data_IF_464132739838
#
_entry.id   IF_464132739838
#
_cell.length_a   1.000
_cell.length_b   1.000
_cell.length_c   1.000
_cell.angle_alpha   90.00
_cell.angle_beta   90.00
_cell.angle_gamma   90.00
#
_symmetry.space_group_name_H-M   'P 1'
#
loop_
_entity.id
_entity.type
_entity.pdbx_description
1 polymer ?
#
# COMPACT_ATOMS: atom_id res chain seq x y z
N UNK A 1 24.38 -32.41 -0.21
CA UNK A 1 22.94 -32.49 0.10
C UNK A 1 22.84 -31.96 -1.14
N UNK A 2 21.76 -32.60 -1.65
CA UNK A 2 21.04 -31.86 -2.73
C UNK A 2 19.99 -30.90 -2.65
N UNK A 3 20.22 -29.72 -3.21
CA UNK A 3 19.68 -28.09 -2.99
C UNK A 3 18.52 -28.57 -3.97
N UNK A 4 17.30 -28.53 -3.44
CA UNK A 4 16.20 -28.88 -3.79
C UNK A 4 16.00 -27.85 -5.03
N UNK A 5 15.52 -27.88 -6.27
CA UNK A 5 15.39 -27.09 -7.76
C UNK A 5 14.88 -25.93 -6.99
N UNK A 6 15.36 -24.17 -7.02
CA UNK A 6 14.62 -23.29 -6.18
C UNK A 6 13.13 -23.47 -7.40
N UNK A 7 12.05 -22.94 -7.05
CA UNK A 7 10.39 -23.44 -7.53
C UNK A 7 10.63 -22.12 -8.85
N UNK A 8 9.69 -22.60 -9.77
CA UNK A 8 9.75 -21.99 -10.47
C UNK A 8 8.67 -20.56 -10.33
N UNK A 9 8.82 -19.78 -11.24
CA UNK A 9 7.92 -18.39 -10.58
C UNK A 9 6.25 -19.26 -10.72
N UNK A 10 6.08 -19.86 -11.94
CA UNK A 10 4.70 -20.66 -11.92
C UNK A 10 4.19 -21.27 -10.73
N UNK A 11 5.39 -22.15 -10.48
CA UNK A 11 4.87 -23.25 -8.72
C UNK A 11 4.80 -21.56 -7.85
N UNK A 12 5.35 -20.69 -7.55
CA UNK A 12 4.98 -19.93 -6.46
C UNK A 12 3.66 -18.82 -7.07
N UNK A 13 3.66 -18.85 -8.11
CA UNK A 13 1.99 -17.99 -8.36
C UNK A 13 0.71 -19.55 -8.01
N UNK A 14 1.43 -20.55 -8.49
CA UNK A 14 0.26 -21.67 -8.22
C UNK A 14 0.08 -21.88 -6.44
N UNK A 15 1.38 -21.84 -5.86
CA UNK A 15 0.94 -22.04 -4.63
C UNK A 15 0.26 -20.58 -4.10
N UNK A 16 0.98 -19.28 -4.44
CA UNK A 16 0.23 -18.39 -3.84
C UNK A 16 -1.13 -18.48 -3.83
N UNK A 17 -1.79 -18.91 -5.12
CA UNK A 17 -3.48 -19.17 -5.59
C UNK A 17 -3.82 -20.52 -6.41
N UNK A 18 -3.77 -22.03 -5.32
CA UNK A 18 -3.84 -22.50 -5.66
C UNK A 18 -5.31 -23.18 -6.58
N UNK A 19 -4.86 -24.18 -7.38
CA UNK A 19 -6.25 -24.21 -8.38
C UNK A 19 -7.38 -24.69 -7.68
N UNK A 20 -7.40 -25.13 -6.48
CA UNK A 20 -8.34 -26.41 -5.86
C UNK A 20 -8.83 -25.34 -4.57
N UNK A 21 -7.84 -24.01 -4.00
CA UNK A 21 -8.66 -22.80 -3.83
C UNK A 21 -9.31 -22.20 -4.31
N UNK A 22 -9.23 -21.57 -5.64
CA UNK A 22 -9.28 -20.71 -6.22
C UNK A 22 -11.21 -21.66 -6.78
N UNK A 23 -10.79 -22.81 -6.93
CA UNK A 23 -12.62 -23.71 -7.27
C UNK A 23 -13.10 -23.69 -6.32
N UNK A 24 -12.99 -23.93 -4.90
CA UNK A 24 -13.82 -24.19 -3.46
C UNK A 24 -14.07 -22.66 -3.19
N UNK A 25 -13.39 -21.48 -3.30
CA UNK A 25 -13.74 -20.15 -2.99
C UNK A 25 -15.02 -19.41 -3.74
N UNK A 26 -14.54 -20.45 -5.19
CA UNK A 26 -15.88 -19.74 -6.26
C UNK A 26 -17.10 -20.48 -5.89
N UNK A 27 -17.31 -21.42 -5.22
CA UNK A 27 -18.10 -22.12 -4.94
C UNK A 27 -18.60 -21.56 -3.31
N UNK A 28 -17.91 -21.49 -2.97
CA UNK A 28 -18.80 -20.67 -1.52
C UNK A 28 -18.88 -19.26 -1.36
N UNK A 29 -18.75 -18.84 -1.96
CA UNK A 29 -18.86 -17.18 -2.81
C UNK A 29 -20.50 -17.24 -3.56
N UNK A 30 -20.67 -18.44 -4.35
CA UNK A 30 -21.85 -18.35 -4.87
C UNK A 30 -21.41 -18.23 -6.75
N UNK A 31 -19.96 -17.91 -6.93
CA UNK A 31 -19.83 -17.42 -8.43
C UNK A 31 -20.33 -18.78 -9.32
N UNK A 32 -19.73 -20.02 -8.71
CA UNK A 32 -20.38 -21.24 -9.51
C UNK A 32 -21.31 -21.95 -9.12
N UNK A 33 -22.07 -22.08 -9.01
CA UNK A 33 -23.24 -23.30 -8.91
C UNK A 33 -23.24 -24.20 -9.40
N UNK A 34 -22.78 -24.46 -11.07
CA UNK A 34 -22.73 -25.27 -11.59
C UNK A 34 -21.81 -25.36 -12.83
N UNK A 35 -20.38 -26.44 -12.64
CA UNK A 35 -19.23 -25.99 -13.98
C UNK A 35 -19.60 -26.07 -15.07
N UNK A 36 -19.76 -25.56 -15.82
CA UNK A 36 -20.80 -25.71 -16.98
C UNK A 36 -19.70 -24.52 -17.70
N UNK A 37 -19.93 -23.12 -17.89
CA UNK A 37 -19.31 -22.02 -18.98
C UNK A 37 -18.22 -21.57 -18.51
N UNK A 38 -18.13 -21.23 -17.27
CA UNK A 38 -17.14 -20.44 -17.10
C UNK A 38 -15.94 -21.60 -15.74
N UNK A 39 -14.74 -21.41 -16.35
CA UNK A 39 -13.72 -22.02 -15.38
C UNK A 39 -13.33 -20.78 -14.14
N UNK A 40 -13.43 -21.22 -13.16
CA UNK A 40 -12.59 -19.92 -11.77
C UNK A 40 -11.22 -19.44 -12.33
N UNK A 41 -10.64 -20.70 -12.29
CA UNK A 41 -9.53 -20.47 -12.43
C UNK A 41 -8.93 -19.67 -13.78
N UNK A 42 -9.80 -20.11 -15.06
CA UNK A 42 -9.08 -19.20 -15.89
C UNK A 42 -9.90 -17.63 -15.85
N UNK A 43 -10.71 -17.64 -15.42
CA UNK A 43 -11.11 -16.22 -15.08
C UNK A 43 -10.88 -15.01 -14.10
N UNK A 44 -10.26 -15.71 -13.16
CA UNK A 44 -9.40 -15.29 -11.99
C UNK A 44 -7.80 -14.90 -12.83
N UNK A 45 -7.47 -15.44 -13.44
CA UNK A 45 -5.74 -15.20 -14.27
C UNK A 45 -6.27 -14.22 -15.78
N UNK A 46 -6.95 -13.96 -15.82
CA UNK A 46 -7.52 -13.43 -17.07
C UNK A 46 -8.11 -12.05 -16.34
N UNK A 47 -8.45 -12.05 -15.62
CA UNK A 47 -8.47 -10.84 -15.18
C UNK A 47 -7.90 -10.18 -14.29
N UNK A 48 -7.02 -10.93 -13.31
CA UNK A 48 -5.32 -10.22 -13.29
C UNK A 48 -4.27 -10.02 -13.70
N UNK A 49 -4.20 -11.06 -14.91
CA UNK A 49 -2.92 -10.26 -15.69
C UNK A 49 -3.66 -9.90 -17.43
N UNK A 50 -4.60 -9.70 -17.32
CA UNK A 50 -5.56 -9.46 -18.97
C UNK A 50 -5.74 -7.65 -18.56
N UNK A 51 -6.96 -7.78 -17.28
CA UNK A 51 -6.94 -6.01 -17.13
C UNK A 51 -6.27 -5.21 -16.96
N UNK A 52 -5.39 -5.21 -15.83
CA UNK A 52 -4.08 -3.83 -15.65
C UNK A 52 -3.33 -3.38 -16.61
N UNK A 53 -3.15 -4.23 -17.76
CA UNK A 53 -2.24 -4.23 -18.20
C UNK A 53 -2.23 -3.89 -20.25
N UNK A 54 -3.22 -3.43 -20.23
CA UNK A 54 -3.26 -3.53 -21.64
C UNK A 54 -4.05 -2.22 -21.98
N UNK A 55 -3.97 -1.93 -23.26
CA UNK A 55 -4.34 -0.57 -24.27
C UNK A 55 -5.45 -0.60 -24.38
N UNK A 56 -6.18 -1.88 -24.25
CA UNK A 56 -7.76 -1.81 -24.92
C UNK A 56 -8.14 -2.16 -23.45
N UNK A 57 -8.47 -2.04 -22.50
CA UNK A 57 -8.88 -2.27 -21.24
C UNK A 57 -10.60 -2.48 -21.56
N UNK A 58 -10.92 -3.19 -22.08
CA UNK A 58 -12.29 -3.19 -22.20
C UNK A 58 -12.79 -4.69 -21.80
N UNK A 59 -14.26 -4.33 -21.15
CA UNK A 59 -14.54 -6.39 -20.69
C UNK A 59 -14.81 -6.91 -22.25
N UNK A 60 -14.92 -6.58 -23.68
CA UNK A 60 -14.87 -7.03 -24.71
C UNK A 60 -13.31 -7.88 -25.02
N UNK A 61 -12.75 -6.84 -24.51
CA UNK A 61 -11.21 -7.70 -24.81
C UNK A 61 -10.81 -8.79 -23.37
N UNK A 62 -11.22 -8.96 -22.76
CA UNK A 62 -11.16 -9.66 -21.37
C UNK A 62 -11.83 -10.97 -21.63
N UNK A 63 -13.19 -10.40 -22.16
CA UNK A 63 -14.04 -12.03 -22.82
C UNK A 63 -12.94 -12.78 -24.26
N UNK A 64 -12.28 -11.48 -25.01
CA UNK A 64 -11.21 -12.80 -26.14
C UNK A 64 -10.27 -13.32 -25.48
N UNK A 65 -9.70 -12.48 -24.54
CA UNK A 65 -8.64 -13.41 -23.73
C UNK A 65 -9.23 -15.00 -22.78
N UNK A 66 -10.17 -14.39 -22.21
CA UNK A 66 -11.37 -15.93 -21.23
C UNK A 66 -11.30 -16.95 -22.64
N UNK A 67 -12.12 -16.58 -23.86
CA UNK A 67 -12.35 -17.15 -25.28
C UNK A 67 -11.22 -18.09 -25.06
N UNK A 68 -9.68 -17.02 -25.83
CA UNK A 68 -8.72 -18.30 -26.00
C UNK A 68 -7.93 -18.95 -25.23
N UNK A 69 -8.14 -18.88 -23.73
CA UNK A 69 -7.54 -19.33 -22.78
C UNK A 69 -8.63 -20.60 -22.46
N UNK A 70 -9.86 -20.38 -22.40
CA UNK A 70 -10.39 -21.31 -22.22
C UNK A 70 -10.85 -22.56 -23.42
N UNK A 71 -10.75 -22.39 -24.31
CA UNK A 71 -10.49 -22.79 -25.92
C UNK A 71 -12.12 -22.95 -25.86
N UNK A 72 -13.04 -22.04 -25.17
CA UNK A 72 -14.63 -22.26 -25.50
C UNK A 72 -15.25 -20.70 -26.06
N UNK A 73 -15.65 -20.83 -26.43
CA UNK A 73 -16.87 -19.20 -27.06
C UNK A 73 -17.87 -19.22 -25.67
N UNK A 74 -18.19 -17.70 -25.27
CA UNK A 74 -19.12 -17.37 -24.46
C UNK A 74 -20.04 -15.67 -25.20
N UNK A 75 -21.05 -16.28 -25.31
CA UNK A 75 -22.21 -15.18 -25.95
C UNK A 75 -21.68 -13.85 -24.95
N UNK A 76 -22.15 -12.76 -25.42
CA UNK A 76 -21.41 -11.01 -24.63
C UNK A 76 -22.50 -11.34 -23.59
N UNK A 77 -23.75 -11.55 -23.86
CA UNK A 77 -24.52 -11.38 -22.46
C UNK A 77 -24.17 -12.07 -21.45
N UNK A 78 -23.79 -13.86 -21.59
CA UNK A 78 -23.58 -14.50 -20.92
C UNK A 78 -21.84 -13.95 -20.00
N UNK A 79 -21.12 -13.63 -20.88
CA UNK A 79 -20.25 -12.97 -20.25
C UNK A 79 -20.21 -11.60 -19.49
N UNK A 80 -21.26 -10.48 -19.66
CA UNK A 80 -21.19 -9.02 -19.17
C UNK A 80 -22.23 -9.86 -17.86
N UNK A 81 -23.29 -11.16 -17.51
CA UNK A 81 -23.43 -11.18 -16.72
C UNK A 81 -23.16 -12.35 -15.54
N UNK A 82 -21.50 -12.06 -15.80
CA UNK A 82 -20.60 -12.77 -14.82
C UNK A 82 -20.37 -11.57 -13.59
N UNK A 83 -20.65 -10.25 -13.98
CA UNK A 83 -19.82 -9.64 -13.10
C UNK A 83 -21.35 -8.74 -12.04
N UNK A 84 -21.33 -9.66 -11.39
CA UNK A 84 -22.35 -10.41 -10.52
C UNK A 84 -21.36 -9.51 -9.13
N UNK A 85 -22.43 -9.66 -7.69
CA UNK A 85 -22.13 -9.42 -5.97
C UNK A 85 -20.98 -10.67 -6.04
N UNK A 86 -21.37 -11.88 -6.61
CA UNK A 86 -20.32 -13.13 -5.84
C UNK A 86 -19.09 -12.81 -6.58
N UNK A 87 -18.76 -12.56 -8.00
CA UNK A 87 -17.62 -12.28 -8.58
C UNK A 87 -16.84 -11.25 -7.82
N UNK A 88 -17.71 -10.17 -7.06
CA UNK A 88 -16.93 -9.42 -6.07
C UNK A 88 -16.61 -9.84 -5.22
N UNK A 89 -17.58 -10.62 -4.62
CA UNK A 89 -17.16 -11.30 -3.06
C UNK A 89 -15.72 -12.55 -3.94
N UNK A 90 -15.93 -13.18 -4.39
CA UNK A 90 -15.06 -13.88 -4.83
C UNK A 90 -13.26 -13.25 -5.25
N UNK A 91 -13.62 -12.05 -5.59
CA UNK A 91 -12.22 -11.44 -5.92
C UNK A 91 -11.63 -10.66 -4.69
N UNK A 92 -12.62 -10.37 -3.78
CA UNK A 92 -12.40 -9.31 -2.59
C UNK A 92 -11.56 -10.83 -1.78
N UNK A 93 -12.53 -12.16 -1.49
CA UNK A 93 -11.72 -12.78 -1.08
C UNK A 93 -10.38 -13.56 -1.79
N UNK A 94 -10.08 -13.04 -2.71
CA UNK A 94 -8.88 -13.50 -3.35
C UNK A 94 -7.70 -12.57 -3.28
N UNK A 95 -8.23 -11.23 -3.04
CA UNK A 95 -7.03 -10.30 -2.24
C UNK A 95 -6.72 -10.33 -0.96
N UNK A 96 -7.75 -10.71 0.11
CA UNK A 96 -7.61 -11.21 1.42
C UNK A 96 -6.59 -12.33 1.36
N UNK A 97 -6.95 -13.30 0.53
CA UNK A 97 -5.84 -14.81 0.39
C UNK A 97 -4.15 -14.10 0.28
N UNK A 98 -4.41 -13.54 -0.89
CA UNK A 98 -2.99 -12.78 -1.50
C UNK A 98 -2.02 -12.38 -0.90
N UNK A 99 -3.01 -11.36 0.25
CA UNK A 99 -2.31 -10.45 1.09
C UNK A 99 -1.66 -10.89 2.09
N UNK A 100 -2.53 -11.96 2.49
CA UNK A 100 -1.68 -12.97 3.94
C UNK A 100 -0.58 -14.14 3.19
N UNK A 101 -1.22 -14.28 1.86
CA UNK A 101 0.21 -15.46 0.97
C UNK A 101 1.42 -14.18 1.01
N UNK A 102 1.38 -12.83 1.17
CA UNK A 102 2.63 -12.20 0.75
C UNK A 102 2.75 -12.05 2.35
N UNK A 103 2.32 -11.67 3.33
CA UNK A 103 2.62 -11.63 4.88
C UNK A 103 3.47 -12.83 5.66
N UNK A 104 3.28 -14.02 5.12
CA UNK A 104 3.86 -15.13 4.87
C UNK A 104 5.42 -15.23 4.21
N UNK A 105 5.75 -14.30 3.30
CA UNK A 105 6.75 -14.64 2.79
C UNK A 105 7.23 -13.51 2.46
N UNK A 106 7.53 -12.26 3.92
CA UNK A 106 7.62 -11.06 3.84
C UNK A 106 8.73 -10.60 2.80
N UNK A 107 10.01 -11.42 2.29
CA UNK A 107 10.68 -11.25 1.17
C UNK A 107 11.86 -9.96 1.60
N UNK A 108 11.45 -9.57 2.73
CA UNK A 108 12.56 -7.90 3.65
C UNK A 108 12.28 -8.27 4.97
N UNK A 109 13.44 -7.82 5.43
CA UNK A 109 13.78 -7.77 6.80
C UNK A 109 13.60 -6.31 7.32
N UNK A 110 13.55 -5.88 8.77
CA UNK A 110 14.26 -4.61 9.10
C UNK A 110 15.35 -4.96 9.29
N UNK A 111 16.26 -3.73 9.32
CA UNK A 111 17.56 -4.11 9.71
C UNK A 111 18.03 -2.91 10.50
N UNK A 112 19.03 -2.76 10.66
CA UNK A 112 19.67 -1.76 11.60
C UNK A 112 19.22 -1.10 12.58
N UNK A 113 18.82 0.01 12.93
CA UNK A 113 17.75 0.60 14.03
C UNK A 113 16.45 0.40 13.61
N UNK A 114 16.36 -0.32 12.84
CA UNK A 114 14.99 -0.40 12.33
C UNK A 114 14.53 -2.45 13.22
N UNK A 115 15.47 -3.06 13.73
CA UNK A 115 15.63 -4.54 13.41
C UNK A 115 14.77 -5.02 14.80
N UNK A 116 14.48 -4.04 15.33
CA UNK A 116 13.59 -4.30 17.14
C UNK A 116 12.03 -4.07 16.42
N UNK A 117 11.62 -3.71 15.29
CA UNK A 117 10.11 -3.49 14.95
C UNK A 117 9.94 -4.61 14.04
N UNK A 118 8.68 -4.93 13.99
CA UNK A 118 8.30 -6.45 13.40
C UNK A 118 7.95 -5.38 12.10
N UNK A 119 7.17 -4.28 11.57
CA UNK A 119 6.91 -3.70 10.59
C UNK A 119 7.29 -2.28 10.43
N UNK A 120 7.04 -1.52 9.47
CA UNK A 120 6.76 -0.19 8.90
C UNK A 120 5.40 0.27 7.99
N UNK A 121 4.45 0.53 8.73
CA UNK A 121 3.23 0.66 7.97
C UNK A 121 2.81 1.88 7.60
N UNK A 122 2.38 1.81 6.62
CA UNK A 122 1.65 3.33 6.03
C UNK A 122 0.48 3.18 5.31
N UNK A 123 -0.33 4.05 6.04
CA UNK A 123 -1.80 4.10 5.37
C UNK A 123 -2.48 5.64 4.97
N UNK A 124 -2.65 5.56 3.50
CA UNK A 124 -3.18 6.30 3.02
C UNK A 124 -4.86 5.95 2.08
N UNK A 125 -5.58 6.89 1.19
CA UNK A 125 -6.27 6.74 0.51
C UNK A 125 -6.41 7.56 -0.89
N UNK A 126 -6.76 6.32 -1.65
CA UNK A 126 -6.92 7.20 -3.31
C UNK A 126 -8.62 7.09 -3.50
N UNK A 127 -8.94 8.13 -4.52
CA UNK A 127 -10.05 8.24 -4.75
C UNK A 127 -9.81 7.86 -6.21
N UNK A 128 -11.14 6.62 -6.83
CA UNK A 128 -11.43 6.47 -8.24
C UNK A 128 -12.60 7.31 -9.02
N UNK A 129 -12.77 7.69 -9.87
CA UNK A 129 -13.58 8.34 -10.37
C UNK A 129 -14.68 7.36 -10.93
N UNK A 130 -15.76 8.22 -11.06
CA UNK A 130 -17.02 7.19 -11.54
C UNK A 130 -17.77 7.82 -12.03
N UNK A 131 -18.11 6.93 -13.27
CA UNK A 131 -19.74 7.47 -14.30
C UNK A 131 -20.56 8.09 -13.05
N UNK A 132 -21.35 9.35 -13.58
CA UNK A 132 -22.10 10.16 -12.90
C UNK A 132 -23.47 9.58 -12.43
N UNK A 133 -23.90 8.52 -13.62
CA UNK A 133 -24.73 7.81 -12.76
C UNK A 133 -25.10 7.18 -11.47
N UNK A 134 -23.40 7.03 -11.56
CA UNK A 134 -23.42 6.49 -9.93
C UNK A 134 -23.86 7.16 -8.92
N UNK A 135 -23.73 7.96 -8.37
CA UNK A 135 -23.84 9.32 -8.00
C UNK A 135 -25.08 9.04 -6.53
N UNK A 136 -26.01 8.09 -6.99
CA UNK A 136 -26.38 7.47 -6.00
C UNK A 136 -26.21 7.05 -4.70
N UNK A 137 -24.71 6.27 -5.40
CA UNK A 137 -24.31 4.89 -4.78
C UNK A 137 -23.07 5.44 -4.02
N UNK A 138 -22.58 6.12 -4.90
CA UNK A 138 -21.15 6.45 -4.79
C UNK A 138 -20.91 8.39 -4.61
N UNK A 139 -21.87 8.76 -3.82
CA UNK A 139 -21.72 10.21 -3.92
C UNK A 139 -20.31 11.04 -3.93
N UNK A 140 -19.60 11.90 -4.80
CA UNK A 140 -18.65 12.23 -4.46
C UNK A 140 -18.85 13.27 -3.48
N UNK A 141 -17.49 13.69 -2.56
CA UNK A 141 -17.36 14.57 -1.82
C UNK A 141 -17.10 16.09 -1.92
N UNK A 142 -16.83 16.64 -3.49
CA UNK A 142 -17.03 17.63 -3.96
C UNK A 142 -18.10 17.74 -5.55
N UNK A 143 -19.23 17.24 -5.20
CA UNK A 143 -20.33 16.91 -6.06
C UNK A 143 -20.87 18.52 -7.51
N UNK A 144 -20.36 19.70 -7.30
CA UNK A 144 -19.64 20.49 -7.89
C UNK A 144 -19.15 20.25 -9.22
N UNK A 145 -17.63 19.34 -9.57
CA UNK A 145 -16.90 19.23 -9.95
C UNK A 145 -16.94 17.95 -10.81
N UNK A 146 -17.55 16.70 -9.84
CA UNK A 146 -17.84 15.40 -9.81
C UNK A 146 -18.74 14.95 -8.88
N UNK A 147 -19.70 14.16 -10.01
CA UNK A 147 -21.00 13.33 -9.36
C UNK A 147 -20.62 12.32 -8.35
N UNK A 148 -19.38 11.46 -8.90
CA UNK A 148 -19.56 9.95 -8.24
C UNK A 148 -18.17 9.78 -7.84
N UNK A 149 -17.35 8.83 -6.62
CA UNK A 149 -16.59 8.82 -6.22
C UNK A 149 -16.29 7.68 -5.21
N UNK A 150 -15.33 6.72 -5.56
CA UNK A 150 -14.97 5.44 -4.58
C UNK A 150 -13.57 5.92 -3.81
N UNK A 151 -13.71 5.79 -2.63
CA UNK A 151 -12.76 5.52 -2.07
C UNK A 151 -11.82 4.68 -1.78
N UNK A 152 -11.03 3.66 -1.85
CA UNK A 152 -10.22 3.08 -1.99
C UNK A 152 -8.86 3.61 -0.71
N UNK A 153 -9.10 2.49 0.46
CA UNK A 153 -8.43 2.74 1.85
C UNK A 153 -7.36 1.75 1.62
N UNK A 154 -5.69 1.59 1.61
CA UNK A 154 -4.87 0.90 1.89
C UNK A 154 -3.94 1.14 2.78
N UNK A 155 -3.95 -0.19 3.20
CA UNK A 155 -2.71 0.22 4.34
C UNK A 155 -1.73 -0.95 3.59
N UNK A 156 -0.10 -0.45 3.50
CA UNK A 156 1.08 -1.21 3.02
C UNK A 156 1.47 -1.59 4.40
N UNK A 157 2.49 -2.54 4.36
CA UNK A 157 3.95 -3.36 5.00
C UNK A 157 5.02 -2.90 3.96
N UNK A 158 5.49 -2.49 4.67
CA UNK A 158 7.14 -2.09 4.02
C UNK A 158 8.21 -3.25 3.90
N UNK A 159 7.75 -4.21 5.18
CA UNK A 159 8.72 -5.52 5.14
C UNK A 159 7.31 -6.43 3.92
N UNK A 160 6.58 -6.82 3.59
CA UNK A 160 5.79 -7.23 2.71
C UNK A 160 5.59 -6.70 1.10
N UNK A 161 6.50 -5.29 1.11
CA UNK A 161 6.40 -4.97 0.02
C UNK A 161 5.19 -4.73 -0.84
N UNK A 162 4.07 -4.39 0.07
CA UNK A 162 2.72 -4.53 -0.39
C UNK A 162 1.59 -4.45 0.17
N UNK A 163 0.16 -4.39 -0.06
CA UNK A 163 -0.81 -3.92 0.44
C UNK A 163 -0.76 -4.98 2.12
N UNK A 164 -1.56 -4.52 2.65
CA UNK A 164 -1.37 -4.72 4.12
C UNK A 164 -3.12 -5.55 4.18
N UNK A 165 -3.74 -4.53 4.04
CA UNK A 165 -5.26 -4.42 3.96
C UNK A 165 -5.58 -3.43 2.95
N UNK A 166 -7.12 -3.97 2.34
CA UNK A 166 -7.34 -3.28 1.42
C UNK A 166 -8.52 -3.08 1.91
N UNK A 167 -9.93 -1.52 1.66
CA UNK A 167 -11.26 -1.78 1.69
C UNK A 167 -11.64 -0.23 0.80
N UNK A 168 -12.96 -0.51 0.65
CA UNK A 168 -13.66 0.10 -0.08
C UNK A 168 -14.45 0.98 0.69
N UNK A 169 -14.68 2.76 0.90
CA UNK A 169 -15.17 3.66 1.22
C UNK A 169 -16.13 4.62 0.50
N UNK A 170 -17.00 5.13 0.40
CA UNK A 170 -17.73 6.11 0.44
C UNK A 170 -16.59 7.80 0.03
N UNK A 171 -16.70 8.41 -1.13
CA UNK A 171 -15.73 9.47 -1.28
C UNK A 171 -15.92 10.53 -0.05
N UNK A 172 -16.62 10.51 0.54
CA UNK A 172 -17.36 11.50 2.05
C UNK A 172 -16.87 11.09 3.29
N UNK A 173 -16.28 9.59 3.53
CA UNK A 173 -15.46 9.25 4.63
C UNK A 173 -14.09 10.09 4.83
N UNK A 174 -14.19 10.17 5.83
CA UNK A 174 -13.16 11.38 6.56
C UNK A 174 -11.84 10.07 6.80
N UNK A 175 -10.87 10.40 6.28
CA UNK A 175 -9.42 9.35 6.50
C UNK A 175 -9.39 8.82 7.99
N UNK A 176 -9.96 9.41 8.80
CA UNK A 176 -9.54 9.42 10.58
C UNK A 176 -10.35 7.77 10.47
N UNK A 177 -11.63 7.95 9.59
CA UNK A 177 -12.62 6.86 10.15
C UNK A 177 -12.16 5.52 9.10
N UNK A 178 -11.35 5.40 8.27
CA UNK A 178 -10.49 4.69 7.52
C UNK A 178 -9.55 3.97 8.19
N UNK A 179 -8.85 3.91 9.21
CA UNK A 179 -7.82 3.51 10.08
C UNK A 179 -8.46 3.40 11.83
N UNK A 180 -8.56 2.00 11.78
CA UNK A 180 -8.72 1.85 12.75
C UNK A 180 -7.79 0.73 13.71
N UNK A 181 -7.61 1.94 14.97
CA UNK A 181 -6.19 1.47 15.61
C UNK A 181 -6.55 0.44 16.93
N UNK A 182 -6.00 -1.07 16.74
CA UNK A 182 -6.03 -1.64 17.81
C UNK A 182 -4.81 -2.39 18.21
N UNK A 183 -4.81 -4.14 18.84
CA UNK A 183 -3.29 -5.11 18.93
C UNK A 183 -2.38 -5.21 17.54
N UNK A 184 -3.01 -4.92 16.38
CA UNK A 184 -2.22 -5.17 15.45
C UNK A 184 -0.91 -4.10 15.32
N UNK A 185 -0.91 -3.41 15.71
CA UNK A 185 0.22 -2.52 15.74
C UNK A 185 1.23 -2.52 16.58
N UNK A 186 0.90 -2.96 17.57
CA UNK A 186 2.46 -3.11 18.82
C UNK A 186 3.49 -3.91 18.16
N UNK A 187 4.39 -3.31 18.27
CA UNK A 187 5.98 -3.01 17.81
C UNK A 187 5.70 -2.87 16.33
N UNK A 188 5.20 -2.07 15.79
CA UNK A 188 5.12 -1.71 14.57
C UNK A 188 4.97 -0.22 13.95
N UNK A 189 5.82 0.26 13.53
CA UNK A 189 5.79 1.93 13.12
C UNK A 189 4.68 2.16 12.16
N UNK A 190 3.63 3.17 12.36
CA UNK A 190 2.43 3.27 11.73
C UNK A 190 3.10 4.80 11.11
N UNK A 191 3.36 5.42 9.62
CA UNK A 191 3.51 6.41 9.00
C UNK A 191 2.04 6.81 8.98
N UNK A 192 1.73 8.37 8.41
CA UNK A 192 0.36 8.40 8.06
C UNK A 192 0.84 10.28 7.61
N UNK A 193 -0.39 10.55 6.90
CA UNK A 193 -0.76 11.93 6.43
C UNK A 193 -1.20 12.99 7.75
N UNK A 194 -1.20 14.01 7.17
CA UNK A 194 -2.27 15.04 8.15
C UNK A 194 -3.45 14.92 8.22
N UNK A 195 -3.97 14.16 7.02
CA UNK A 195 -5.49 13.90 6.88
C UNK A 195 -5.74 12.82 8.24
N UNK A 196 -5.33 11.89 8.47
CA UNK A 196 -5.41 10.95 9.62
C UNK A 196 -4.91 11.84 11.13
N UNK A 197 -4.01 12.71 10.65
CA UNK A 197 -3.73 13.52 12.48
C UNK A 197 -4.80 13.73 13.31
N UNK A 198 -4.93 12.72 14.45
CA UNK A 198 -5.72 13.12 15.75
C UNK A 198 -4.78 12.38 16.83
N UNK A 199 -4.90 13.47 17.85
CA UNK A 199 -3.76 13.06 18.98
C UNK A 199 -4.88 12.23 20.14
N UNK A 200 -5.93 11.03 19.91
CA UNK A 200 -6.45 10.39 20.54
C UNK A 200 -6.11 8.62 20.03
N UNK A 201 -6.15 9.48 18.27
CA UNK A 201 -5.49 8.15 17.64
C UNK A 201 -3.60 7.68 18.29
N UNK A 202 -2.97 8.71 18.13
CA UNK A 202 -1.69 8.72 18.37
C UNK A 202 -1.75 8.00 20.22
N UNK A 203 -2.45 8.30 21.00
CA UNK A 203 -2.47 7.90 22.36
C UNK A 203 -2.55 6.56 22.11
N UNK A 204 -3.77 6.70 21.44
CA UNK A 204 -4.15 4.83 21.09
C UNK A 204 -3.16 4.24 20.37
N UNK A 205 -2.44 4.28 19.61
CA UNK A 205 -1.45 3.61 19.15
C UNK A 205 -0.29 3.01 20.51
N UNK A 206 0.28 4.49 21.26
CA UNK A 206 1.03 3.99 22.04
C UNK A 206 0.26 3.01 23.24
N UNK A 207 -1.00 3.17 23.72
CA UNK A 207 -1.50 2.28 24.32
C UNK A 207 -1.65 0.65 23.90
N UNK A 208 -1.39 0.23 22.46
CA UNK A 208 -1.32 -0.68 22.32
C UNK A 208 -0.17 -1.34 21.57
N UNK A 209 1.15 -0.50 22.56
CA UNK A 209 2.46 -1.02 21.79
C UNK A 209 2.97 -0.36 20.81
N UNK A 210 2.37 0.17 20.01
CA UNK A 210 2.50 0.61 18.49
C UNK A 210 3.75 2.07 18.92
N UNK A 211 3.66 2.60 17.62
CA UNK A 211 4.68 3.19 17.54
C UNK A 211 4.15 4.33 16.11
N UNK A 212 4.42 5.47 16.28
CA UNK A 212 4.19 6.55 14.86
C UNK A 212 5.28 7.57 14.83
N UNK A 213 4.47 7.82 13.75
CA UNK A 213 5.27 9.31 12.68
C UNK A 213 4.26 10.06 12.18
N UNK A 214 4.21 11.46 12.45
CA UNK A 214 3.54 12.18 11.57
C UNK A 214 4.06 13.58 11.63
N UNK A 215 3.71 14.08 10.49
CA UNK A 215 3.92 15.57 10.54
C UNK A 215 2.81 16.41 11.64
N UNK A 216 3.45 17.80 11.97
CA UNK A 216 2.21 18.01 12.97
C UNK A 216 1.19 18.79 12.00
N UNK A 217 0.30 19.42 12.50
CA UNK A 217 -1.15 20.55 11.91
C UNK A 217 -0.68 22.01 12.19
N UNK A 218 -0.68 22.36 11.49
CA UNK A 218 -0.25 24.38 11.24
C UNK A 218 -1.18 24.56 12.69
N UNK A 219 -2.28 24.13 13.18
CA UNK A 219 -2.77 24.65 14.36
C UNK A 219 -2.68 23.84 15.55
N UNK A 220 -1.72 23.12 15.81
CA UNK A 220 -0.98 22.51 17.01
C UNK A 220 0.34 23.30 17.55
N UNK A 221 0.44 23.69 18.50
CA UNK A 221 1.61 24.69 19.36
C UNK A 221 1.40 23.81 20.38
N UNK A 222 1.99 22.48 20.64
CA UNK A 222 2.46 22.30 21.74
C UNK A 222 2.97 23.03 22.70
N UNK A 223 3.28 22.64 24.20
CA UNK A 223 4.34 23.50 25.28
C UNK A 223 5.45 22.47 25.27
N UNK A 224 6.66 22.84 25.04
CA UNK A 224 7.69 22.08 25.00
C UNK A 224 8.21 21.76 26.91
N UNK A 225 8.49 20.38 26.76
CA UNK A 225 8.74 20.08 28.35
C UNK A 225 10.08 19.55 28.52
N UNK A 226 10.78 19.22 27.69
CA UNK A 226 12.31 19.38 27.78
C UNK A 226 12.61 19.03 26.47
N UNK A 227 14.35 19.70 26.31
CA UNK A 227 14.57 19.55 24.51
C UNK A 227 15.96 18.23 25.21
N UNK A 228 15.53 17.51 24.31
CA UNK A 228 17.01 16.19 24.02
C UNK A 228 18.31 16.88 23.36
N UNK A 229 18.05 17.20 22.28
CA UNK A 229 19.38 17.99 21.24
C UNK A 229 18.99 18.83 20.97
N UNK A 230 20.06 19.54 20.18
CA UNK A 230 19.80 20.73 19.39
C UNK A 230 20.54 21.77 19.75
N UNK A 231 20.52 22.15 21.32
CA UNK A 231 20.51 23.57 22.11
C UNK A 231 21.59 23.63 23.12
N UNK A 232 22.55 24.51 23.11
CA UNK A 232 23.23 24.77 24.79
C UNK A 232 22.04 24.34 25.79
N UNK A 233 22.81 24.13 27.18
CA UNK A 233 21.83 24.07 28.56
C UNK A 233 21.09 25.43 28.63
N UNK A 234 21.74 26.48 28.45
CA UNK A 234 20.84 27.57 29.05
C UNK A 234 19.87 27.66 28.02
N UNK A 235 19.91 27.61 26.75
CA UNK A 235 18.42 27.92 25.61
C UNK A 235 17.80 26.80 26.41
N UNK A 236 17.77 25.05 26.25
CA UNK A 236 17.45 23.99 26.38
C UNK A 236 16.65 24.71 27.93
N UNK A 237 16.71 25.18 29.09
CA UNK A 237 15.98 25.79 30.08
C UNK A 237 14.77 26.85 29.12
N UNK A 238 15.53 27.55 28.74
CA UNK A 238 14.71 28.57 28.27
C UNK A 238 13.12 28.25 27.46
N UNK A 239 13.68 27.03 26.59
CA UNK A 239 12.55 26.94 25.79
C UNK A 239 11.46 25.65 26.61
N UNK A 240 11.81 25.41 27.63
CA UNK A 240 11.13 24.56 28.46
C UNK A 240 9.74 25.13 29.09
N UNK A 241 8.29 24.95 29.13
CA UNK A 241 7.49 26.06 29.25
C UNK A 241 6.64 26.91 28.17
N UNK A 242 7.96 27.17 27.28
CA UNK A 242 7.08 27.57 25.75
C UNK A 242 6.66 26.92 24.92
N UNK A 243 5.80 27.69 24.13
CA UNK A 243 5.43 26.71 23.07
C UNK A 243 6.16 26.57 21.53
N UNK A 244 6.14 25.71 21.19
CA UNK A 244 7.14 25.09 20.14
C UNK A 244 6.86 26.31 18.91
N UNK A 245 6.32 26.89 18.87
CA UNK A 245 5.78 28.31 17.91
C UNK A 245 6.67 29.26 18.18
N UNK A 246 6.60 29.65 19.30
CA UNK A 246 7.48 30.59 20.51
C UNK A 246 9.25 30.29 19.95
N UNK A 247 9.43 29.00 19.79
CA UNK A 247 10.62 28.49 20.32
C UNK A 247 11.46 28.79 18.73
N UNK A 248 10.89 28.29 17.77
CA UNK A 248 11.02 27.83 16.04
C UNK A 248 11.84 28.94 15.97
N UNK A 249 10.80 29.78 16.15
CA UNK A 249 11.75 31.66 15.92
C UNK A 249 13.08 32.00 16.01
N UNK A 250 12.98 31.01 17.18
CA UNK A 250 14.61 31.52 17.90
C UNK A 250 15.65 30.44 17.23
N UNK A 251 15.54 29.63 16.61
CA UNK A 251 16.38 28.65 16.44
C UNK A 251 17.08 28.86 15.34
N UNK A 252 16.98 29.67 14.72
CA UNK A 252 18.06 30.44 13.71
C UNK A 252 18.50 29.27 12.51
N UNK A 253 17.98 28.35 11.96
CA UNK A 253 18.45 27.13 11.13
C UNK A 253 18.59 26.22 12.03
N UNK A 254 18.57 25.83 13.44
CA UNK A 254 19.08 24.27 14.24
C UNK A 254 18.12 23.80 14.39
N UNK A 255 18.16 22.77 13.78
CA UNK A 255 17.48 21.12 14.42
C UNK A 255 16.98 21.55 15.72
N UNK A 256 15.94 20.96 16.43
CA UNK A 256 15.31 20.78 17.51
C UNK A 256 14.67 19.32 17.65
N UNK A 257 15.29 18.61 19.01
CA UNK A 257 14.62 17.84 19.27
C UNK A 257 14.10 18.07 20.65
N UNK A 258 12.86 17.76 20.97
CA UNK A 258 12.51 17.75 22.32
C UNK A 258 11.30 17.07 22.75
N UNK A 259 10.82 16.89 24.07
CA UNK A 259 9.34 16.68 24.13
C UNK A 259 8.49 17.30 24.48
N UNK A 260 7.72 17.45 24.24
CA UNK A 260 6.40 18.15 24.35
C UNK A 260 4.87 17.86 24.37
N UNK A 261 4.48 18.25 25.65
CA UNK A 261 3.23 18.11 26.06
C UNK A 261 2.13 17.88 25.13
N UNK A 262 1.09 17.70 24.47
CA UNK A 262 -0.52 17.19 24.24
C UNK A 262 -1.93 17.26 24.86
N UNK A 263 -2.27 18.28 25.05
CA UNK A 263 -3.72 17.94 25.36
C UNK A 263 -4.85 17.49 24.74
N UNK A 264 -5.54 16.79 25.23
CA UNK A 264 -6.67 16.51 23.95
C UNK A 264 -7.72 15.89 24.74
N UNK A 265 -9.11 16.34 24.23
CA UNK A 265 -10.47 15.08 24.63
C UNK A 265 -10.68 13.94 24.47
N UNK A 266 -10.89 13.34 25.32
CA UNK A 266 -11.49 11.59 25.07
C UNK A 266 -12.64 11.70 24.01
N UNK A 267 -12.68 10.84 23.46
CA UNK A 267 -14.39 10.23 22.97
C UNK A 267 -15.43 10.50 23.91
N UNK A 268 -16.32 10.95 24.03
CA UNK A 268 -17.13 10.91 25.03
C UNK A 268 -17.74 9.41 25.21
N UNK A 269 -17.72 9.06 26.93
CA UNK A 269 -18.34 7.80 27.03
C UNK A 269 -19.54 8.42 28.33
N UNK A 270 -20.49 7.81 28.02
CA UNK A 270 -22.11 7.96 28.80
C UNK A 270 -22.33 9.36 29.08
N UNK A 271 -22.09 10.18 28.11
CA UNK A 271 -22.31 11.61 28.16
C UNK A 271 -20.79 12.45 28.45
N UNK A 272 -20.23 12.06 29.46
CA UNK A 272 -18.85 12.58 29.95
C UNK A 272 -17.82 13.26 29.13
N UNK A 273 -16.98 13.53 28.66
CA UNK A 273 -16.07 13.77 27.99
C UNK A 273 -14.78 14.38 28.81
N UNK A 274 -13.57 13.12 28.79
CA UNK A 274 -12.22 13.56 29.35
C UNK A 274 -11.21 14.21 28.63
N UNK A 275 -10.63 15.13 29.39
CA UNK A 275 -9.27 15.63 29.27
C UNK A 275 -8.68 14.63 29.31
N UNK A 276 -7.13 14.30 28.19
CA UNK A 276 -6.29 13.80 28.41
C UNK A 276 -4.83 14.33 28.30
N UNK A 277 -4.05 14.32 28.76
CA UNK A 277 -2.56 14.40 27.69
C UNK A 277 -1.48 13.68 27.64
N UNK A 278 -0.48 13.61 26.92
CA UNK A 278 0.54 13.16 26.04
C UNK A 278 1.49 13.28 26.13
N UNK A 279 2.63 13.19 26.30
CA UNK A 279 4.14 13.56 26.30
C UNK A 279 4.62 12.68 25.31
N UNK A 280 5.01 13.31 23.96
CA UNK A 280 5.55 12.91 22.70
C UNK A 280 6.61 13.62 22.53
N UNK A 281 7.53 12.94 21.39
CA UNK A 281 8.70 13.64 20.89
C UNK A 281 8.29 14.58 19.77
N UNK A 282 8.63 15.88 19.30
CA UNK A 282 9.06 16.72 18.37
C UNK A 282 10.58 16.68 18.01
N UNK A 283 9.87 16.63 16.56
CA UNK A 283 11.61 16.74 16.14
C UNK A 283 11.55 17.90 14.90
N UNK A 284 12.34 18.85 14.85
CA UNK A 284 12.24 20.13 13.96
C UNK A 284 13.20 20.04 12.99
N UNK A 285 13.44 19.93 11.99
CA UNK A 285 14.70 19.18 10.70
C UNK A 285 14.51 21.20 9.85
N UNK A 286 15.43 21.77 10.15
CA UNK A 286 15.65 22.82 9.17
C UNK A 286 15.63 22.53 8.08
N UNK A 287 15.00 22.62 7.07
CA UNK A 287 14.83 22.48 5.22
C UNK A 287 15.23 23.83 4.55
N UNK A 288 16.72 23.81 3.93
CA UNK A 288 17.59 25.09 4.06
C UNK A 288 17.18 25.68 2.43
N UNK A 289 16.23 24.90 1.56
CA UNK A 289 15.93 25.12 0.42
C UNK A 289 15.02 25.71 0.39
N UNK A 290 14.12 25.34 1.36
CA UNK A 290 12.43 26.08 1.75
C UNK A 290 12.50 27.21 2.88
N UNK A 291 13.87 27.19 3.40
CA UNK A 291 13.65 28.03 4.40
C UNK A 291 12.46 28.19 5.60
N UNK A 292 12.75 27.24 6.09
CA UNK A 292 11.41 26.24 6.59
C UNK A 292 11.65 25.11 8.03
N UNK A 293 11.06 24.60 8.68
CA UNK A 293 10.90 23.61 9.25
C UNK A 293 10.10 22.23 9.37
N UNK A 294 10.47 21.63 9.20
CA UNK A 294 9.49 20.30 8.94
C UNK A 294 9.57 19.95 10.13
N UNK A 295 8.33 19.27 10.93
CA UNK A 295 8.15 19.17 11.94
C UNK A 295 7.04 18.04 12.03
N UNK A 296 8.33 17.13 12.98
CA UNK A 296 7.51 15.87 12.85
C UNK A 296 7.18 15.59 14.63
N UNK A 297 5.97 14.73 14.69
CA UNK A 297 5.94 14.14 16.23
C UNK A 297 5.48 12.63 15.91
N UNK A 298 6.17 11.76 17.19
CA UNK A 298 6.79 10.40 17.31
C UNK A 298 7.17 10.04 18.91
N UNK A 299 6.40 8.75 19.08
CA UNK A 299 6.53 8.18 20.19
C UNK A 299 8.21 7.48 20.55
N UNK A 300 8.87 7.49 19.01
CA UNK A 300 9.69 6.58 19.37
C UNK A 300 11.08 7.42 19.80
N UNK A 301 11.49 6.71 20.92
CA UNK A 301 12.86 7.23 21.92
C UNK A 301 14.11 7.93 21.03
N UNK A 302 14.99 8.42 21.64
CA UNK A 302 15.99 9.18 20.77
C UNK A 302 16.81 8.39 20.36
N UNK A 303 17.37 7.20 21.62
CA UNK A 303 18.28 6.24 21.80
C UNK A 303 17.88 5.37 20.34
N UNK A 304 16.60 5.03 20.04
CA UNK A 304 16.91 4.33 19.17
C UNK A 304 16.83 4.57 17.34
N UNK A 305 15.80 5.80 17.19
CA UNK A 305 15.89 7.22 16.26
C UNK A 305 16.22 8.38 16.48
N UNK A 306 17.47 8.63 16.26
CA UNK A 306 18.03 10.57 15.89
C UNK A 306 16.74 11.11 15.03
N UNK A 307 17.16 12.53 15.13
CA UNK A 307 16.19 13.48 14.60
C UNK A 307 16.17 13.35 13.03
N UNK A 308 17.32 12.64 12.35
CA UNK A 308 17.39 12.70 11.06
C UNK A 308 16.46 11.66 10.56
N UNK A 309 17.10 10.61 11.59
CA UNK A 309 16.35 9.12 11.16
C UNK A 309 14.91 9.28 10.86
N UNK A 310 13.87 10.25 12.09
CA UNK A 310 12.57 10.39 12.13
C UNK A 310 12.54 11.11 10.49
N UNK A 311 12.98 11.91 10.12
CA UNK A 311 12.73 12.86 8.98
C UNK A 311 12.60 11.86 7.80
N UNK A 312 13.54 10.94 7.53
CA UNK A 312 14.28 10.02 6.95
C UNK A 312 13.16 8.71 6.65
N UNK A 313 12.62 8.29 8.05
CA UNK A 313 11.57 7.55 8.12
C UNK A 313 9.89 8.05 8.24
N UNK A 314 10.15 9.23 7.95
CA UNK A 314 8.73 9.97 7.49
C UNK A 314 8.51 9.92 5.68
N UNK A 315 9.86 10.00 5.23
CA UNK A 315 10.51 9.96 3.94
C UNK A 315 9.63 8.75 3.11
N UNK A 316 9.43 7.74 3.91
CA UNK A 316 8.91 6.57 3.50
C UNK A 316 7.30 6.68 3.17
N UNK A 317 6.75 7.68 3.86
CA UNK A 317 5.20 7.70 3.55
C UNK A 317 4.93 7.81 2.06
N UNK A 318 5.98 8.33 1.20
CA UNK A 318 5.96 8.62 -0.04
C UNK A 318 5.44 7.48 -1.10
N UNK A 319 5.98 6.17 -0.57
CA UNK A 319 6.31 5.09 -1.01
C UNK A 319 4.56 4.26 -1.19
N UNK A 320 3.42 5.39 -0.87
CA UNK A 320 2.17 5.02 -0.57
C UNK A 320 1.68 5.90 -2.25
N UNK A 321 2.01 6.96 -2.38
CA UNK A 321 1.65 7.62 -3.23
C UNK A 321 2.25 6.87 -4.78
N UNK A 322 3.59 6.42 -4.65
CA UNK A 322 3.88 5.42 -5.84
C UNK A 322 3.35 4.84 -6.04
N UNK A 323 2.91 3.77 -4.73
CA UNK A 323 1.58 2.59 -5.15
C UNK A 323 0.64 3.02 -5.59
N UNK A 324 -0.18 4.26 -5.30
CA UNK A 324 -1.29 4.67 -6.15
C UNK A 324 -1.26 5.29 -7.42
N UNK A 325 0.43 5.78 -7.66
CA UNK A 325 0.90 5.88 -9.05
C UNK A 325 0.72 5.23 -9.94
N UNK A 326 1.44 3.85 -9.50
CA UNK A 326 1.46 2.94 -9.99
C UNK A 326 -0.35 2.08 -10.31
N UNK A 327 -0.79 1.91 -9.39
CA UNK A 327 -2.28 1.51 -9.38
C UNK A 327 -3.29 1.84 -10.68
N UNK A 328 -2.93 3.54 -10.41
CA UNK A 328 -3.57 4.12 -11.18
C UNK A 328 -3.11 4.06 -12.75
N UNK A 329 -1.85 4.29 -13.15
CA UNK A 329 -1.40 4.61 -14.66
C UNK A 329 -0.76 3.14 -14.72
N UNK A 330 -0.83 2.33 -14.08
CA UNK A 330 -0.46 0.93 -15.03
C UNK A 330 -1.60 -0.48 -14.43
N UNK A 331 -2.52 -0.04 -13.76
CA UNK A 331 -3.13 -1.06 -13.73
C UNK A 331 -4.60 -1.04 -13.92
N UNK A 332 -4.77 0.28 -14.23
CA UNK A 332 -5.97 1.19 -14.41
C UNK A 332 -6.95 0.98 -13.21
N UNK A 333 -6.46 1.50 -12.13
CA UNK A 333 -7.58 1.78 -11.38
C UNK A 333 -8.16 3.54 -11.39
N UNK A 334 -8.05 3.85 -12.53
CA UNK A 334 -8.42 5.32 -13.23
C UNK A 334 -9.39 5.26 -13.96
N UNK A 335 -9.42 4.36 -14.19
CA UNK A 335 -10.23 4.18 -16.02
C UNK A 335 -11.15 3.29 -15.47
N UNK A 336 -12.38 3.78 -14.90
CA UNK A 336 -13.38 2.67 -15.12
C UNK A 336 -14.82 3.28 -15.20
N UNK A 337 -14.60 3.51 -17.09
CA UNK A 337 -15.90 4.01 -17.36
C UNK A 337 -16.79 3.25 -17.76
N UNK A 338 -17.64 2.71 -16.65
CA UNK A 338 -18.96 2.04 -17.13
C UNK A 338 -19.96 2.16 -15.32
N UNK A 339 -21.31 1.84 -15.94
CA UNK A 339 -22.62 2.27 -15.56
C UNK A 339 -22.57 1.08 -13.96
N UNK A 340 -21.72 0.19 -14.32
CA UNK A 340 -22.35 -1.09 -13.72
C UNK A 340 -21.28 -1.02 -12.36
N UNK A 341 -21.92 -0.81 -11.02
CA UNK A 341 -21.61 -0.88 -10.35
C UNK A 341 -20.60 -2.10 -9.51
N UNK A 342 -20.93 -3.19 -9.90
CA UNK A 342 -20.65 -4.88 -9.93
C UNK A 342 -19.69 -4.34 -10.80
N UNK A 343 -19.53 -4.55 -11.82
CA UNK A 343 -18.42 -4.10 -12.81
C UNK A 343 -16.96 -3.18 -12.10
N UNK A 344 -17.43 -1.89 -11.42
CA UNK A 344 -16.53 -1.47 -10.78
C UNK A 344 -15.58 -1.32 -9.61
N UNK A 345 -16.92 -2.14 -8.80
CA UNK A 345 -15.74 -3.09 -7.92
C UNK A 345 -15.15 -4.64 -8.16
N UNK A 346 -15.47 -5.15 -8.90
CA UNK A 346 -14.86 -6.09 -9.70
C UNK A 346 -13.38 -5.70 -10.08
N UNK A 347 -13.72 -4.78 -10.60
CA UNK A 347 -12.42 -4.16 -11.23
C UNK A 347 -10.87 -3.16 -10.48
N UNK A 348 -11.84 -2.91 -9.39
CA UNK A 348 -11.01 -2.14 -8.54
C UNK A 348 -9.86 -3.63 -7.85
N UNK A 349 -10.82 -4.82 -6.90
CA UNK A 349 -10.20 -5.82 -6.70
C UNK A 349 -9.45 -6.85 -7.85
N UNK A 350 -9.87 -6.55 -8.71
CA UNK A 350 -8.79 -7.17 -10.57
C UNK A 350 -7.28 -6.03 -10.31
N UNK A 351 -7.54 -4.72 -10.13
CA UNK A 351 -6.35 -3.96 -9.81
C UNK A 351 -5.70 -4.47 -9.34
N UNK A 352 -5.84 -4.64 -7.64
CA UNK A 352 -5.18 -4.87 -6.45
C UNK A 352 -4.65 -6.43 -6.65
N UNK A 353 -5.52 -7.29 -7.02
CA UNK A 353 -4.93 -8.41 -7.44
C UNK A 353 -3.14 -8.62 -8.45
N UNK A 354 -3.60 -7.60 -9.40
CA UNK A 354 -2.38 -7.50 -10.54
C UNK A 354 -1.36 -7.00 -9.57
N UNK A 355 -1.54 -6.01 -8.77
CA UNK A 355 -0.50 -5.77 -7.59
C UNK A 355 -0.25 -6.67 -7.00
N UNK A 356 -0.77 -7.04 -6.47
CA UNK A 356 -0.50 -8.17 -4.86
C UNK A 356 0.58 -9.28 -6.04
N UNK A 357 -0.36 -9.96 -7.09
CA UNK A 357 1.14 -10.84 -8.00
C UNK A 357 2.26 -10.01 -8.59
N UNK A 358 1.91 -8.39 -8.93
CA UNK A 358 3.14 -8.04 -9.14
C UNK A 358 4.29 -7.94 -8.38
N UNK A 359 3.75 -7.53 -6.90
CA UNK A 359 4.64 -7.76 -5.42
C UNK A 359 5.53 -9.04 -5.36
N UNK A 360 4.72 -10.09 -5.45
CA UNK A 360 5.17 -11.78 -5.82
C UNK A 360 6.23 -11.71 -6.68
N UNK A 361 6.21 -11.77 -7.63
CA UNK A 361 6.83 -11.56 -8.49
C UNK A 361 8.40 -10.50 -8.64
N UNK A 362 8.09 -9.52 -7.90
CA UNK A 362 9.23 -8.32 -7.87
C UNK A 362 9.82 -9.35 -6.48
N UNK A 363 9.87 -9.75 -5.68
CA UNK A 363 10.24 -10.78 -4.62
C UNK A 363 11.09 -12.13 -4.73
N UNK A 364 10.47 -12.40 -5.86
CA UNK A 364 11.40 -13.88 -6.39
C UNK A 364 12.39 -13.08 -7.20
N UNK A 365 11.83 -11.77 -8.28
CA UNK A 365 13.24 -11.47 -9.03
C UNK A 365 14.72 -11.37 -8.50
N UNK A 366 13.87 -10.20 -7.05
CA UNK A 366 15.09 -9.34 -6.57
C UNK A 366 15.62 -10.84 -5.62
N UNK A 367 15.47 -11.42 -4.96
CA UNK A 367 15.81 -12.90 -3.98
C UNK A 367 16.55 -13.64 -5.04
N UNK A 368 15.99 -14.09 -6.65
CA UNK A 368 16.93 -15.18 -7.37
C UNK A 368 17.80 -14.13 -7.85
N UNK A 369 18.40 -13.30 -7.96
CA UNK A 369 19.48 -12.19 -8.49
C UNK A 369 20.75 -12.85 -8.05
N UNK A 370 21.73 -13.37 -9.27
CA UNK A 370 22.82 -13.48 -8.75
C UNK A 370 23.81 -12.44 -8.60
N UNK A 371 23.50 -11.07 -8.64
CA UNK A 371 24.13 -9.74 -8.58
C UNK A 371 23.78 -9.09 -7.36
N UNK A 372 24.16 -9.00 -5.81
CA UNK A 372 23.50 -7.71 -5.25
C UNK A 372 23.51 -6.83 -5.35
N UNK A 373 24.26 -6.06 -6.03
CA UNK A 373 24.59 -4.79 -6.01
C UNK A 373 23.91 -4.20 -7.28
N UNK A 374 23.14 -5.08 -7.96
CA UNK A 374 21.65 -4.98 -9.09
C UNK A 374 20.18 -4.87 -8.31
N UNK A 375 20.15 -5.42 -6.81
CA UNK A 375 18.80 -5.02 -6.31
C UNK A 375 18.75 -3.80 -5.85
N UNK A 376 19.45 -3.18 -5.37
CA UNK A 376 19.10 -1.47 -5.32
C UNK A 376 18.59 -1.02 -6.87
N UNK A 377 19.10 -1.26 -7.93
CA UNK A 377 18.65 -0.93 -8.98
C UNK A 377 16.80 -1.14 -9.20
N UNK A 378 16.04 -1.98 -8.53
CA UNK A 378 15.18 -2.72 -8.78
C UNK A 378 13.90 -1.64 -8.39
N UNK A 379 13.37 -0.66 -9.09
CA UNK A 379 12.84 0.14 -8.70
C UNK A 379 11.42 -0.05 -9.23
N UNK A 380 10.39 0.34 -8.05
CA UNK A 380 9.15 -0.13 -8.08
C UNK A 380 8.61 0.59 -9.58
N UNK A 381 9.11 1.79 -10.37
CA UNK A 381 8.14 2.12 -11.79
C UNK A 381 8.53 1.74 -12.28
N UNK A 382 10.43 1.38 -12.67
CA UNK A 382 10.43 0.63 -13.85
C UNK A 382 10.13 -0.76 -13.34
N UNK A 383 10.06 -1.04 -12.93
CA UNK A 383 9.39 -3.14 -12.34
C UNK A 383 7.46 -2.76 -12.77
N UNK A 384 7.23 -2.07 -12.44
CA UNK A 384 5.68 -1.79 -12.72
C UNK A 384 5.35 -1.57 -14.27
N UNK A 385 6.09 -1.19 -14.87
CA UNK A 385 6.03 -0.65 -17.04
C UNK A 385 6.43 -2.18 -17.31
N UNK A 386 7.29 -2.99 -16.97
CA UNK A 386 8.27 -4.30 -17.44
C UNK A 386 6.58 -5.45 -17.16
N UNK A 387 6.40 -5.30 -15.73
CA UNK A 387 5.11 -6.15 -15.46
C UNK A 387 4.07 -6.18 -16.42
N UNK A 388 4.21 -5.36 -16.37
CA UNK A 388 2.64 -4.44 -17.57
C UNK A 388 3.20 -5.09 -18.75
N UNK A 389 3.72 -4.66 -19.01
CA UNK A 389 4.04 -4.72 -20.76
C UNK A 389 4.08 -6.86 -20.85
N UNK A 390 5.03 -7.25 -20.04
CA UNK A 390 4.61 -8.69 -20.05
C UNK A 390 3.77 -9.72 -19.44
N UNK A 391 2.95 -9.18 -18.42
CA UNK A 391 1.96 -9.84 -17.99
C UNK A 391 1.00 -10.75 -18.80
N UNK A 392 0.59 -10.77 -20.27
CA UNK A 392 0.12 -11.65 -21.03
C UNK A 392 0.88 -12.70 -21.73
N UNK A 393 2.40 -12.44 -21.85
CA UNK A 393 3.21 -13.87 -21.46
C UNK A 393 2.78 -14.42 -20.40
N UNK A 394 2.85 -14.20 -19.22
CA UNK A 394 3.03 -14.60 -18.01
C UNK A 394 1.41 -14.92 -17.57
N UNK A 395 0.61 -14.99 -18.06
CA UNK A 395 -0.34 -15.14 -18.16
C UNK A 395 -0.53 -16.77 -18.93
N UNK A 396 0.20 -16.59 -20.35
CA UNK A 396 -0.03 -17.83 -21.13
C UNK A 396 0.87 -19.13 -20.26
N UNK A 397 1.71 -18.46 -19.93
CA UNK A 397 2.74 -19.34 -19.18
C UNK A 397 2.09 -20.43 -18.11
N UNK A 398 1.40 -19.28 -17.20
CA UNK A 398 0.37 -19.78 -16.03
C UNK A 398 -0.64 -21.03 -16.25
N UNK A 399 -1.05 -20.63 -17.43
CA UNK A 399 -2.66 -21.46 -18.19
C UNK A 399 -1.68 -22.73 -18.70
N UNK A 400 -0.71 -22.72 -19.09
CA UNK A 400 0.64 -24.19 -19.67
C UNK A 400 -0.21 -24.43 -21.15
N UNK A 401 -0.33 -23.56 -21.98
CA UNK A 401 -1.18 -24.03 -23.26
C UNK A 401 -0.10 -24.09 -24.54
N UNK A 402 1.03 -23.95 -24.29
CA UNK A 402 2.21 -24.17 -25.04
C UNK A 402 3.07 -25.00 -25.29
N UNK A 403 3.60 -25.84 -24.28
CA UNK A 403 4.99 -25.89 -23.93
C UNK A 403 6.12 -25.51 -23.55
N UNK A 404 5.69 -24.46 -22.86
CA UNK A 404 6.35 -23.08 -22.58
C UNK A 404 7.81 -22.85 -21.19
N UNK A 405 7.81 -23.93 -21.40
CA UNK A 405 9.34 -23.76 -20.25
C UNK A 405 10.26 -22.64 -21.40
N UNK A 406 10.63 -22.44 -22.22
CA UNK A 406 11.36 -21.52 -23.04
C UNK A 406 10.87 -20.06 -22.62
N UNK A 407 9.75 -20.02 -22.83
CA UNK A 407 9.19 -18.40 -22.78
C UNK A 407 9.40 -17.61 -21.06
N UNK A 408 9.23 -19.06 -20.20
CA UNK A 408 8.81 -18.26 -19.09
C UNK A 408 10.79 -17.84 -18.52
N UNK A 409 11.46 -18.64 -19.20
CA UNK A 409 13.18 -18.32 -18.88
C UNK A 409 13.42 -17.01 -20.25
N UNK A 410 12.46 -16.77 -20.67
CA UNK A 410 12.36 -15.32 -21.56
C UNK A 410 11.86 -14.16 -20.83
N UNK A 411 10.58 -14.70 -20.39
CA UNK A 411 9.83 -13.57 -19.45
C UNK A 411 10.98 -12.98 -18.31
N UNK A 412 11.73 -14.15 -17.30
CA UNK A 412 12.72 -13.82 -16.68
C UNK A 412 13.76 -13.13 -16.58
N UNK A 413 14.22 -13.63 -17.83
CA UNK A 413 15.19 -12.67 -18.07
C UNK A 413 15.10 -11.08 -19.18
N UNK A 414 13.74 -10.92 -19.19
CA UNK A 414 13.10 -9.62 -19.35
C UNK A 414 12.91 -8.79 -18.15
N UNK A 415 12.43 -9.55 -16.93
CA UNK A 415 12.48 -8.75 -15.73
C UNK A 415 13.38 -8.51 -15.28
N UNK A 416 14.87 -9.69 -15.11
CA UNK A 416 16.03 -8.90 -14.66
C UNK A 416 16.77 -8.34 -15.60
N UNK A 417 16.42 -7.78 -16.56
CA UNK A 417 17.50 -7.04 -17.65
C UNK A 417 16.98 -5.94 -17.68
N UNK A 418 15.47 -6.11 -17.61
CA UNK A 418 14.81 -4.15 -18.40
C UNK A 418 14.08 -3.83 -16.83
N UNK A 419 13.39 -4.56 -15.86
CA UNK A 419 13.55 -3.87 -14.41
C UNK A 419 14.30 -2.96 -13.71
N UNK A 420 15.73 -3.03 -14.15
CA UNK A 420 17.04 -2.54 -13.52
C UNK A 420 16.58 -1.00 -14.08
N UNK A 421 16.44 0.04 -13.13
CA UNK A 421 16.53 1.67 -13.54
C UNK A 421 18.30 1.75 -13.59
N UNK A 422 17.99 2.87 -15.05
CA UNK A 422 19.79 3.17 -15.37
C UNK A 422 20.04 4.48 -14.31
N UNK A 423 19.37 4.84 -13.76
CA UNK A 423 19.01 6.44 -13.08
C UNK A 423 19.17 6.58 -12.07
N UNK A 424 19.08 5.52 -10.90
CA UNK A 424 19.13 5.43 -9.49
C UNK A 424 20.00 6.00 -9.16
N UNK A 425 19.53 7.74 -8.58
CA UNK A 425 20.79 8.56 -8.16
C UNK A 425 20.16 9.01 -6.29
N UNK A 426 19.09 8.39 -5.94
CA UNK A 426 18.82 8.39 -4.52
C UNK A 426 18.85 7.49 -3.98
N UNK A 427 19.85 7.50 -2.56
CA UNK A 427 19.59 6.56 -1.69
C UNK A 427 18.12 6.64 -0.81
N UNK A 428 17.19 5.75 -1.43
CA UNK A 428 15.85 5.61 -0.48
C UNK A 428 15.89 5.06 0.87
N UNK A 429 15.40 5.58 1.83
CA UNK A 429 14.80 4.65 2.73
C UNK A 429 14.62 2.91 3.06
N UNK A 430 14.17 2.70 1.99
CA UNK A 430 14.20 1.28 1.86
C UNK A 430 15.96 0.16 1.74
N UNK A 431 16.69 0.89 1.12
CA UNK A 431 17.99 0.48 0.44
C UNK A 431 19.45 0.61 1.64
N UNK A 432 18.82 1.73 2.85
CA UNK A 432 19.30 1.40 4.27
C UNK A 432 19.03 0.41 5.17
N UNK A 433 17.91 0.04 4.97
CA UNK A 433 17.13 -0.26 6.49
C UNK A 433 16.65 -2.01 6.32
N UNK A 434 16.26 -2.25 4.63
CA UNK A 434 16.45 -3.64 5.17
C UNK A 434 17.60 -4.31 4.37
N UNK A 435 17.86 -5.76 4.67
CA UNK A 435 18.62 -6.82 4.08
C UNK A 435 18.06 -7.31 2.69
#
# INVERSE_FOLDING_TARGET
>A
MSSRPQPTLEDSLREMFPEEWLRQTAKETGLIIRERKIDPVIIFWVLTLGFGVRLQRTLASLKRDYEKEANKTISDSSWYYRFTPELVEFLHQCVIHGIEELAKDPGRKLSKKLKNFQDVIIQDSTIVRLHSSLAGKFPAARARKVAAGIKVGVMVSAVANGPKTVALYSEKTAEIKTLKIGPWIKDRILLVDLGFYKNQMFARIGENGGYFVSRIKKNMDPIIVSVEEGLSKTKSKEFAGKTVSECIKQLSGKDLDAVVKITFKRRAYKGKQKQDEMNVRLVAIYNSEEENYHIYITNIQKNVLDAKDIAKLYGARWDIELLFKELKSKYALDVLDTKNEQVIEALIWTAMLTLIVSRRIYSIVKNSTAHPEKMVRYTQERWSIIFAENASNLLTVILHRCGIQRTFETVMSVYESQALDPHVNRERFREEWFE
#
